data_IF_008760015967
#
_entry.id   IF_008760015967
#
_cell.length_a   1.000
_cell.length_b   1.000
_cell.length_c   1.000
_cell.angle_alpha   90.00
_cell.angle_beta   90.00
_cell.angle_gamma   90.00
#
_symmetry.space_group_name_H-M   'P 1'
#
loop_
_entity.id
_entity.type
_entity.pdbx_description
1 polymer ?
#
# COMPACT_ATOMS: atom_id res chain seq x y z
N UNK A 1 -1.68 12.77 1.00
CA UNK A 1 -1.90 12.31 -0.68
C UNK A 1 -0.70 11.25 -0.46
N UNK A 2 -0.21 10.47 -0.24
CA UNK A 2 1.62 9.63 -0.85
C UNK A 2 1.18 8.86 -1.65
N UNK A 3 1.53 9.36 -3.15
CA UNK A 3 1.85 8.31 -3.98
C UNK A 3 3.13 7.55 -4.10
N UNK A 4 3.50 6.35 -3.46
CA UNK A 4 4.04 5.15 -3.55
C UNK A 4 4.61 4.31 -4.55
N UNK A 5 5.53 4.56 -5.76
CA UNK A 5 6.42 3.94 -6.77
C UNK A 5 6.92 2.59 -5.85
N UNK A 6 6.92 1.38 -6.29
CA UNK A 6 7.20 0.19 -6.08
C UNK A 6 7.69 -0.66 -6.87
N UNK A 7 8.72 -0.92 -6.78
CA UNK A 7 9.46 -1.67 -8.19
C UNK A 7 8.76 -3.22 -7.67
N UNK A 8 8.74 -4.27 -8.24
CA UNK A 8 8.11 -5.34 -7.88
C UNK A 8 8.27 -6.78 -9.52
N UNK A 9 8.33 -7.67 -8.54
CA UNK A 9 8.39 -8.63 -9.50
C UNK A 9 7.34 -9.11 -10.52
N UNK A 10 7.36 -9.28 -11.60
CA UNK A 10 6.27 -10.02 -12.84
C UNK A 10 5.69 -10.97 -12.40
N UNK A 11 6.79 -11.88 -11.87
CA UNK A 11 7.25 -13.83 -11.86
C UNK A 11 6.49 -13.79 -9.88
N UNK A 12 7.14 -13.47 -9.13
CA UNK A 12 6.60 -13.95 -7.80
C UNK A 12 6.49 -12.79 -6.89
N UNK A 13 5.82 -11.09 -7.40
CA UNK A 13 5.05 -10.68 -6.87
C UNK A 13 5.53 -9.90 -5.65
N UNK A 14 6.69 -10.33 -5.42
CA UNK A 14 7.83 -9.70 -4.54
C UNK A 14 8.53 -8.49 -4.89
N UNK A 15 8.04 -7.51 -3.75
CA UNK A 15 8.71 -6.13 -4.07
C UNK A 15 10.77 -5.97 -3.79
N UNK A 16 11.24 -5.34 -4.95
CA UNK A 16 12.44 -4.96 -4.42
C UNK A 16 12.68 -3.77 -3.71
N UNK A 17 13.58 -4.50 -2.81
CA UNK A 17 13.76 -3.40 -1.60
C UNK A 17 15.48 -2.55 -2.15
N UNK A 18 16.08 -3.02 -2.12
CA UNK A 18 17.65 -2.89 -3.02
C UNK A 18 17.11 -2.10 -4.44
N UNK A 19 18.48 -0.97 -3.72
CA UNK A 19 18.53 -0.15 -5.11
C UNK A 19 16.94 0.36 -5.75
N UNK A 20 16.39 0.45 -4.80
CA UNK A 20 14.41 0.76 -5.37
C UNK A 20 14.45 2.27 -6.37
N UNK A 21 15.84 2.97 -5.98
CA UNK A 21 15.79 4.70 -6.50
C UNK A 21 15.91 4.30 -7.81
N UNK A 22 17.18 3.46 -8.36
CA UNK A 22 18.50 3.35 -9.27
C UNK A 22 16.55 2.88 -10.35
N UNK A 23 16.53 1.20 -9.24
CA UNK A 23 15.57 0.46 -10.55
C UNK A 23 14.41 1.39 -11.19
N UNK A 24 13.88 2.52 -10.11
CA UNK A 24 12.47 3.45 -10.81
C UNK A 24 13.18 3.99 -12.39
N UNK A 25 14.55 4.25 -12.61
CA UNK A 25 15.23 5.02 -13.24
C UNK A 25 15.34 4.13 -14.75
N UNK A 26 15.55 3.25 -14.09
CA UNK A 26 16.27 1.98 -15.36
C UNK A 26 14.86 1.16 -16.16
N UNK A 27 15.40 0.67 -17.06
CA UNK A 27 14.82 -0.28 -17.78
C UNK A 27 14.49 -1.63 -16.92
N UNK A 28 13.24 -2.18 -16.33
CA UNK A 28 13.26 -2.94 -15.50
C UNK A 28 12.63 -4.21 -16.40
N UNK A 29 12.10 -4.52 -16.90
CA UNK A 29 12.04 -5.45 -18.28
C UNK A 29 13.72 -6.58 -17.68
N UNK A 30 14.61 -6.31 -18.13
CA UNK A 30 16.14 -6.61 -18.03
C UNK A 30 16.79 -6.82 -16.64
N UNK A 31 15.76 -6.43 -16.01
CA UNK A 31 16.38 -6.98 -14.28
C UNK A 31 15.73 -7.59 -13.52
N UNK A 32 17.10 -8.50 -13.52
CA UNK A 32 16.87 -9.78 -12.14
C UNK A 32 16.59 -9.47 -10.78
N UNK A 33 15.02 -10.41 -10.38
CA UNK A 33 14.62 -10.76 -8.89
C UNK A 33 15.54 -10.53 -8.28
N UNK A 34 15.95 -9.99 -7.46
CA UNK A 34 16.22 -10.50 -5.99
C UNK A 34 15.99 -11.98 -5.41
N UNK A 35 15.16 -12.53 -5.38
CA UNK A 35 14.56 -13.29 -4.81
C UNK A 35 14.50 -14.83 -5.71
N UNK A 36 13.84 -14.37 -7.01
CA UNK A 36 13.28 -15.43 -7.81
C UNK A 36 14.42 -16.19 -8.66
N UNK A 37 15.41 -14.91 -8.79
CA UNK A 37 16.28 -14.81 -10.04
C UNK A 37 15.84 -14.80 -11.20
N UNK A 38 14.82 -14.39 -11.66
CA UNK A 38 14.08 -14.29 -13.17
C UNK A 38 13.70 -12.87 -13.14
N UNK A 39 14.12 -13.00 -14.53
CA UNK A 39 13.88 -11.62 -15.14
C UNK A 39 11.94 -10.77 -15.22
N UNK A 40 12.19 -9.78 -15.53
CA UNK A 40 10.84 -9.02 -15.48
C UNK A 40 10.53 -8.33 -14.43
N UNK A 41 10.52 -6.71 -14.19
CA UNK A 41 10.58 -6.21 -13.04
C UNK A 41 9.51 -5.60 -13.65
N UNK A 42 8.02 -4.73 -12.69
CA UNK A 42 7.22 -3.54 -13.20
C UNK A 42 7.51 -2.77 -12.02
N UNK A 43 6.99 -1.40 -12.69
CA UNK A 43 6.69 -0.06 -11.30
C UNK A 43 5.44 -0.60 -10.95
N UNK A 44 4.72 -0.82 -9.96
CA UNK A 44 3.49 -0.53 -9.38
C UNK A 44 3.39 0.77 -8.86
N UNK A 45 1.91 1.22 -8.95
CA UNK A 45 2.13 2.70 -8.50
C UNK A 45 0.99 2.30 -7.14
N UNK A 46 1.42 2.40 -5.80
CA UNK A 46 0.49 2.57 -5.22
C UNK A 46 -0.24 3.38 -4.01
N UNK A 47 -1.42 3.79 -4.11
CA UNK A 47 -1.99 5.33 -4.13
C UNK A 47 -2.09 4.81 -2.02
N UNK A 48 -1.66 5.41 -1.21
CA UNK A 48 -1.23 5.11 0.29
C UNK A 48 -2.77 6.25 0.57
N UNK A 49 -4.00 5.54 0.88
CA UNK A 49 -5.23 6.19 1.23
C UNK A 49 -4.60 7.50 2.27
N UNK A 50 -5.35 8.56 2.27
CA UNK A 50 -5.19 9.40 3.71
C UNK A 50 -6.15 8.30 4.65
N UNK A 51 -6.21 8.77 5.82
CA UNK A 51 -6.50 8.23 6.84
C UNK A 51 -8.57 8.95 6.86
N UNK A 52 -8.04 9.90 6.54
CA UNK A 52 -9.79 10.68 5.74
C UNK A 52 -10.45 9.77 4.46
N UNK A 53 -9.54 9.44 3.69
CA UNK A 53 -10.18 8.86 2.65
C UNK A 53 -10.46 7.19 3.35
N UNK A 54 -9.72 6.82 3.74
CA UNK A 54 -10.01 5.47 4.37
C UNK A 54 -11.50 5.57 5.16
N UNK A 55 -11.34 6.74 5.81
CA UNK A 55 -12.67 7.19 6.68
C UNK A 55 -13.90 6.90 5.51
N UNK A 56 -13.59 7.87 4.71
CA UNK A 56 -14.83 7.96 3.86
C UNK A 56 -15.17 6.68 2.96
N UNK A 57 -14.41 5.78 2.99
CA UNK A 57 -14.39 4.35 2.54
C UNK A 57 -15.61 3.61 3.03
N UNK A 58 -14.93 3.40 4.68
CA UNK A 58 -15.37 2.88 5.43
C UNK A 58 -16.93 3.17 5.98
N UNK A 59 -16.88 4.47 6.07
CA UNK A 59 -18.42 5.73 6.07
C UNK A 59 -19.55 4.73 4.74
N UNK A 60 -18.89 4.97 3.75
CA UNK A 60 -19.47 4.47 2.60
C UNK A 60 -19.86 2.76 2.61
N UNK A 61 -18.58 1.62 2.69
CA UNK A 61 -19.43 0.39 3.17
C UNK A 61 -20.00 0.24 3.94
N UNK A 62 -20.58 0.47 5.15
CA UNK A 62 -21.41 0.44 6.20
C UNK A 62 -22.81 1.12 5.65
N UNK A 63 -23.16 1.65 4.35
CA UNK A 63 -23.82 2.04 4.09
C UNK A 63 -24.74 3.16 4.48
N UNK A 64 -23.69 4.21 4.84
CA UNK A 64 -23.90 5.24 5.65
C UNK A 64 -24.45 5.51 6.79
N UNK A 65 -24.18 4.13 7.95
CA UNK A 65 -24.54 4.30 9.37
C UNK A 65 -23.82 4.89 10.29
N UNK A 66 -23.64 5.78 10.71
CA UNK A 66 -23.10 6.84 11.37
C UNK A 66 -22.92 6.50 12.62
N UNK A 67 -24.32 5.83 13.40
CA UNK A 67 -23.52 5.45 14.74
C UNK A 67 -22.60 4.41 14.52
N UNK A 68 -22.48 3.34 13.83
CA UNK A 68 -22.29 1.84 13.69
C UNK A 68 -20.68 2.11 13.43
N UNK A 69 -20.07 3.12 12.30
CA UNK A 69 -19.17 3.62 12.06
C UNK A 69 -18.16 4.67 13.15
N UNK A 70 -19.37 5.43 14.14
CA UNK A 70 -18.91 5.89 15.20
C UNK A 70 -18.31 4.85 16.69
N UNK A 71 -19.31 3.77 16.63
CA UNK A 71 -18.94 2.37 17.74
C UNK A 71 -17.91 2.11 17.61
N UNK A 72 -17.61 1.65 16.28
CA UNK A 72 -16.30 1.33 15.60
C UNK A 72 -14.78 1.89 15.56
N UNK A 73 -15.16 3.25 15.49
CA UNK A 73 -14.12 3.77 16.02
C UNK A 73 -13.52 4.08 17.39
N UNK A 74 -14.87 4.27 18.24
CA UNK A 74 -14.20 4.42 19.33
C UNK A 74 -13.81 3.10 19.79
N UNK A 75 -14.90 1.95 19.47
CA UNK A 75 -14.01 0.29 20.26
C UNK A 75 -12.11 0.22 19.45
N UNK A 76 -11.88 1.20 17.76
CA UNK A 76 -10.33 1.35 18.15
C UNK A 76 -9.61 1.95 18.68
N UNK A 77 -10.08 2.85 19.18
CA UNK A 77 -9.82 3.58 19.99
C UNK A 77 -9.25 3.68 21.67
N UNK A 78 -9.88 2.64 21.89
CA UNK A 78 -9.84 2.07 23.72
C UNK A 78 -9.23 1.69 23.82
N UNK A 79 -7.85 0.92 22.94
CA UNK A 79 -7.02 0.21 23.29
C UNK A 79 -5.73 0.78 23.33
N UNK A 80 -5.76 2.05 22.82
CA UNK A 80 -4.67 3.02 22.81
C UNK A 80 -3.85 3.39 24.50
N UNK A 81 -2.55 3.10 24.61
CA UNK A 81 -2.08 3.70 26.06
C UNK A 81 -2.45 5.38 25.60
N UNK A 82 -3.06 5.56 27.07
CA UNK A 82 -3.09 7.32 27.17
C UNK A 82 -1.32 7.35 26.99
N UNK A 83 -1.10 8.14 25.85
CA UNK A 83 0.26 8.64 25.87
C UNK A 83 0.78 9.82 27.09
#
# INVERSE_FOLDING_TARGET
MKVIKETICTQCGKKQVTDARDLLKSDLFWRVCEFCHRYGLKIVVRRKATFREYMEALYNTLGFRVCVTEAFIKDLLKDKPSL
#
